data_IF_077362769583
#
_entry.id   IF_077362769583
#
_cell.length_a   1.000
_cell.length_b   1.000
_cell.length_c   1.000
_cell.angle_alpha   90.00
_cell.angle_beta   90.00
_cell.angle_gamma   90.00
#
_symmetry.space_group_name_H-M   'P 1'
#
loop_
_entity.id
_entity.type
_entity.pdbx_description
1 polymer ?
#
# COMPACT_ATOMS: atom_id res chain seq x y z
N UNK A 1 -14.04 13.83 -4.28
CA UNK A 1 -12.93 12.74 -4.31
C UNK A 1 -12.11 13.62 -5.78
N UNK A 2 -10.92 14.30 -5.63
CA UNK A 2 -10.11 15.47 -6.60
C UNK A 2 -9.65 14.70 -7.65
N UNK A 3 -8.94 15.04 -8.56
CA UNK A 3 -8.74 14.92 -9.84
C UNK A 3 -7.12 14.87 -9.39
N UNK A 4 -6.73 15.74 -8.38
CA UNK A 4 -5.45 14.74 -7.62
C UNK A 4 -4.91 14.05 -7.68
N UNK A 5 -5.87 12.84 -6.75
CA UNK A 5 -5.95 11.38 -6.56
C UNK A 5 -6.07 10.57 -7.35
N UNK A 6 -6.84 10.93 -8.37
CA UNK A 6 -6.53 10.12 -9.73
C UNK A 6 -4.98 9.89 -10.64
N UNK A 7 -4.77 11.57 -10.59
CA UNK A 7 -3.35 11.72 -11.42
C UNK A 7 -2.33 11.00 -10.26
N UNK A 8 -2.16 10.84 -9.04
CA UNK A 8 -1.05 10.48 -8.22
C UNK A 8 -1.62 9.01 -8.69
N UNK A 9 -2.47 8.19 -8.26
CA UNK A 9 -2.52 6.86 -9.45
C UNK A 9 -2.02 6.33 -9.98
N UNK A 10 -2.23 7.56 -11.42
CA UNK A 10 -2.21 6.44 -12.54
C UNK A 10 -0.76 6.56 -12.82
N UNK A 11 -0.05 7.45 -11.89
CA UNK A 11 1.88 7.57 -11.87
C UNK A 11 2.41 6.38 -11.21
N UNK A 12 1.39 5.78 -9.89
CA UNK A 12 1.53 4.67 -9.34
C UNK A 12 1.82 3.59 -10.19
N UNK A 13 0.97 3.80 -11.30
CA UNK A 13 0.35 2.26 -12.37
C UNK A 13 1.43 2.16 -13.16
N UNK A 14 2.26 3.04 -13.11
CA UNK A 14 3.79 2.86 -14.49
C UNK A 14 4.75 1.29 -14.38
N UNK A 15 4.94 1.81 -13.11
CA UNK A 15 6.43 0.62 -12.65
C UNK A 15 6.47 -0.68 -12.14
N UNK A 16 6.34 -1.72 -12.94
CA UNK A 16 6.30 -3.49 -12.86
C UNK A 16 7.19 -3.86 -11.10
N UNK A 17 7.57 -3.31 -10.47
CA UNK A 17 8.71 -3.08 -9.07
C UNK A 17 7.75 -2.96 -7.88
N UNK A 18 7.41 -1.56 -7.70
CA UNK A 18 6.91 -1.29 -7.02
C UNK A 18 5.37 -1.37 -6.87
N UNK A 19 5.11 -1.79 -7.50
CA UNK A 19 3.35 -2.27 -7.68
C UNK A 19 2.98 -3.14 -6.73
N UNK A 20 3.36 -4.46 -6.41
CA UNK A 20 3.61 -5.47 -5.28
C UNK A 20 3.29 -5.08 -4.00
N UNK A 21 5.00 -4.20 -3.53
CA UNK A 21 4.88 -3.62 -2.51
C UNK A 21 3.89 -2.43 -1.84
N UNK A 22 3.35 -1.58 -2.52
CA UNK A 22 2.32 -0.68 -2.85
C UNK A 22 1.02 -1.29 -2.59
N UNK A 23 1.09 -2.42 -3.10
CA UNK A 23 -0.15 -2.89 -2.85
C UNK A 23 -0.59 -4.14 -1.41
N UNK A 24 0.68 -4.36 -1.23
CA UNK A 24 0.40 -4.73 0.13
C UNK A 24 0.70 -4.18 1.69
N UNK A 25 1.36 -2.91 1.37
CA UNK A 25 0.99 -1.86 2.05
C UNK A 25 -0.58 -1.10 2.18
N UNK A 26 -0.65 -0.66 1.12
CA UNK A 26 -2.26 -0.34 1.55
C UNK A 26 -3.90 -1.59 1.75
N UNK A 27 -2.87 -2.60 1.55
CA UNK A 27 -3.46 -3.82 1.66
C UNK A 27 -4.20 -4.04 3.56
N UNK A 28 -2.74 -3.89 3.88
CA UNK A 28 -2.46 -3.84 5.57
C UNK A 28 -3.09 -2.18 6.46
N UNK A 29 -2.76 -1.24 5.44
CA UNK A 29 -3.60 0.23 6.12
C UNK A 29 -5.24 0.01 6.31
N UNK A 30 -5.47 -0.45 4.91
CA UNK A 30 -7.26 -0.60 4.95
C UNK A 30 -7.64 -1.50 5.39
N UNK A 31 -6.93 -2.67 5.74
CA UNK A 31 -7.46 -3.97 6.96
C UNK A 31 -7.16 -2.77 8.41
N UNK A 32 -6.45 -2.61 9.12
CA UNK A 32 -6.54 -1.52 10.00
C UNK A 32 -7.60 -1.05 9.90
N UNK A 33 -7.69 0.03 9.60
CA UNK A 33 -8.82 0.70 9.21
C UNK A 33 -10.12 0.13 9.43
N UNK A 34 -10.17 -0.94 8.48
CA UNK A 34 -11.55 -1.60 8.18
C UNK A 34 -12.05 -1.99 10.09
N UNK A 35 -11.11 -2.54 10.41
CA UNK A 35 -11.10 -3.35 11.90
C UNK A 35 -11.48 -2.19 12.76
N UNK A 36 -10.29 -1.43 12.99
CA UNK A 36 -10.69 -0.53 13.86
C UNK A 36 -12.56 0.26 13.88
N UNK A 37 -12.83 0.96 12.68
CA UNK A 37 -13.78 1.14 12.68
C UNK A 37 -15.57 0.63 12.61
N UNK A 38 -15.18 -0.63 12.36
CA UNK A 38 -15.92 -2.01 12.47
C UNK A 38 -15.91 -2.45 14.49
N UNK A 39 -15.06 -2.30 15.10
CA UNK A 39 -14.56 -2.13 16.56
C UNK A 39 -15.68 -1.09 17.12
N UNK A 40 -15.37 0.09 16.82
CA UNK A 40 -15.81 1.62 17.45
C UNK A 40 -17.06 1.60 16.97
N UNK A 41 -17.71 1.22 15.91
CA UNK A 41 -18.93 1.57 15.86
C UNK A 41 -19.72 0.31 16.03
N UNK A 42 -19.51 -0.89 16.22
CA UNK A 42 -20.54 -1.52 17.02
C UNK A 42 -20.28 -1.26 18.68
N UNK A 43 -19.33 -0.79 19.14
CA UNK A 43 -19.37 -0.55 20.52
C UNK A 43 -20.28 0.66 20.98
N UNK A 44 -19.92 1.68 19.76
CA UNK A 44 -20.77 3.23 20.06
C UNK A 44 -22.50 3.07 19.61
N UNK A 45 -22.61 1.61 18.44
CA UNK A 45 -24.21 1.02 18.72
C UNK A 45 -24.66 0.41 19.95
N UNK A 46 -23.68 -0.22 20.64
CA UNK A 46 -24.16 -0.49 21.80
C UNK A 46 -25.00 0.21 22.85
N UNK A 47 -23.44 1.54 22.84
CA UNK A 47 -23.72 2.44 23.89
C UNK A 47 -25.40 3.13 23.80
N UNK A 48 -25.65 3.68 22.06
CA UNK A 48 -26.73 4.22 22.34
C UNK A 48 -28.09 3.65 22.55
N UNK A 49 -28.12 2.03 22.84
CA UNK A 49 -29.28 1.26 23.36
C UNK A 49 -29.54 1.46 24.60
N UNK A 50 -30.06 2.44 25.06
CA UNK A 50 -30.20 2.48 26.47
C UNK A 50 -31.05 1.56 27.26
N UNK A 51 -31.90 0.56 26.32
CA UNK A 51 -33.04 -0.40 27.37
C UNK A 51 -32.17 -1.05 27.80
N UNK A 52 -31.22 -2.08 27.99
CA UNK A 52 -30.95 -3.08 28.36
C UNK A 52 -29.40 -3.16 29.91
N UNK A 53 -29.94 -2.38 30.60
CA UNK A 53 -28.89 -2.03 32.13
C UNK A 53 -28.82 -3.53 32.76
N UNK A 54 -28.40 -4.79 32.21
CA UNK A 54 -27.98 -6.02 32.68
C UNK A 54 -27.07 -6.58 32.03
N UNK A 55 -26.88 -8.20 32.80
CA UNK A 55 -26.03 -9.13 32.12
C UNK A 55 -25.99 -8.95 30.65
N UNK A 56 -27.03 -8.77 30.00
CA UNK A 56 -27.53 -8.84 28.53
C UNK A 56 -26.87 -7.83 27.62
N UNK A 57 -26.41 -6.96 28.06
CA UNK A 57 -25.27 -6.27 27.28
C UNK A 57 -23.89 -6.93 26.54
N UNK A 58 -23.37 -7.40 27.62
CA UNK A 58 -22.13 -8.30 26.77
C UNK A 58 -22.60 -9.31 25.78
N UNK A 59 -23.81 -9.68 25.64
CA UNK A 59 -23.90 -10.78 24.22
C UNK A 59 -24.54 -10.45 23.00
N UNK A 60 -25.39 -8.83 23.59
CA UNK A 60 -25.97 -7.43 22.30
C UNK A 60 -24.78 -6.94 21.92
N UNK A 61 -23.59 -6.44 22.53
CA UNK A 61 -22.38 -5.64 22.53
C UNK A 61 -21.32 -6.78 21.75
N UNK A 62 -21.59 -8.11 22.19
CA UNK A 62 -20.83 -9.24 21.17
C UNK A 62 -21.02 -9.17 19.77
N UNK A 63 -22.23 -9.60 19.98
CA UNK A 63 -22.96 -9.57 17.97
C UNK A 63 -22.60 -8.51 17.52
N UNK A 64 -23.09 -6.80 17.83
CA UNK A 64 -23.05 -5.84 17.04
C UNK A 64 -21.30 -5.57 16.92
N UNK A 65 -20.34 -5.84 17.50
CA UNK A 65 -18.92 -6.18 17.19
C UNK A 65 -18.79 -7.11 16.16
N UNK A 66 -19.41 -8.58 16.22
CA UNK A 66 -18.92 -9.68 15.57
C UNK A 66 -19.24 -8.94 14.15
N UNK A 67 -20.76 -8.23 13.74
CA UNK A 67 -21.22 -8.56 12.89
C UNK A 67 -20.73 -6.98 12.17
N UNK A 68 -20.26 -5.97 13.17
CA UNK A 68 -19.56 -5.18 12.31
C UNK A 68 -18.26 -5.64 11.71
N UNK A 69 -17.30 -6.22 12.40
CA UNK A 69 -16.37 -7.28 11.93
C UNK A 69 -16.50 -7.75 10.92
N UNK A 70 -17.54 -8.67 10.55
CA UNK A 70 -17.87 -9.54 9.18
C UNK A 70 -18.44 -8.75 8.16
N UNK A 71 -18.75 -7.19 8.29
CA UNK A 71 -19.16 -6.28 7.08
C UNK A 71 -17.14 -5.57 6.94
N UNK A 72 -16.71 -5.43 8.14
CA UNK A 72 -15.24 -4.64 7.41
C UNK A 72 -14.29 -5.73 6.76
N UNK A 73 -15.10 -6.99 7.19
CA UNK A 73 -13.83 -7.94 6.59
C UNK A 73 -14.20 -8.58 4.85
N UNK A 74 -15.48 -8.07 4.87
CA UNK A 74 -15.86 -8.25 3.59
C UNK A 74 -15.75 -7.12 2.62
N UNK A 75 -15.93 -6.22 3.04
CA UNK A 75 -15.36 -4.60 2.64
C UNK A 75 -13.99 -4.55 2.27
N UNK A 76 -13.21 -5.48 3.42
CA UNK A 76 -11.75 -5.30 2.84
C UNK A 76 -11.16 -6.42 1.98
N UNK A 77 -12.21 -7.54 2.01
CA UNK A 77 -12.00 -8.55 0.24
C UNK A 77 -12.31 -7.91 -0.65
N UNK A 78 -13.34 -7.01 -0.70
CA UNK A 78 -13.67 -6.14 -2.07
C UNK A 78 -12.69 -5.12 -2.54
N UNK A 79 -11.55 -4.28 -1.31
CA UNK A 79 -10.88 -3.55 -1.58
C UNK A 79 -9.61 -4.40 -1.93
N UNK A 80 -9.36 -5.20 -1.79
CA UNK A 80 -8.23 -6.58 -1.89
C UNK A 80 -8.10 -6.72 -3.66
N UNK A 81 -9.37 -7.23 -3.81
CA UNK A 81 -9.25 -7.90 -5.07
C UNK A 81 -9.75 -6.63 -6.25
N UNK A 82 -10.19 -5.20 -5.69
CA UNK A 82 -10.37 -4.03 -6.58
C UNK A 82 -9.02 -3.58 -6.73
N UNK A 83 -7.68 -3.63 -5.82
CA UNK A 83 -6.53 -3.24 -5.33
C UNK A 83 -5.62 -3.92 -6.70
N UNK A 84 -5.78 -5.37 -6.41
CA UNK A 84 -5.06 -6.52 -7.27
C UNK A 84 -5.43 -6.48 -8.96
N UNK A 85 -6.98 -6.69 -9.24
CA UNK A 85 -7.44 -6.64 -10.73
C UNK A 85 -6.68 -6.09 -11.60
N UNK A 86 -5.87 -4.47 -11.52
CA UNK A 86 -4.60 -4.45 -12.36
C UNK A 86 -3.80 -4.85 -12.68
N UNK A 87 -2.79 -5.53 -11.57
CA UNK A 87 -1.94 -6.55 -11.39
C UNK A 87 -2.21 -7.62 -12.30
N UNK A 88 -3.40 -8.64 -11.94
CA UNK A 88 -3.82 -9.51 -12.70
C UNK A 88 -4.05 -9.12 -14.35
N UNK A 89 -4.83 -7.97 -14.54
CA UNK A 89 -4.97 -7.84 -16.18
C UNK A 89 -3.66 -7.55 -17.07
N UNK A 90 -2.24 -7.15 -16.30
CA UNK A 90 -1.22 -7.29 -17.38
C UNK A 90 -0.02 -8.10 -17.58
N UNK A 91 -0.81 -9.22 -17.21
CA UNK A 91 -0.18 -10.47 -17.54
C UNK A 91 -0.10 -10.50 -19.10
N UNK A 92 0.20 -10.40 -20.01
CA UNK A 92 0.17 -10.86 -21.35
C UNK A 92 0.97 -12.70 -20.92
N UNK A 93 -0.50 -13.26 -21.41
CA UNK A 93 -0.19 -14.97 -21.26
C UNK A 93 1.01 -15.49 -22.22
N UNK A 94 2.16 -15.06 -22.39
CA UNK A 94 3.19 -15.50 -23.23
C UNK A 94 4.51 -15.45 -22.37
N UNK A 95 4.68 -15.22 -21.80
CA UNK A 95 5.70 -15.31 -20.17
C UNK A 95 6.03 -16.11 -19.20
N UNK A 96 5.76 -17.57 -19.64
CA UNK A 96 5.81 -18.77 -18.78
C UNK A 96 6.64 -18.95 -17.55
N UNK A 97 6.04 -19.71 -15.91
CA UNK A 97 6.61 -20.17 -15.32
C UNK A 97 6.40 -18.86 -13.62
N UNK A 98 7.72 -18.35 -13.89
CA UNK A 98 7.80 -17.29 -12.69
C UNK A 98 6.45 -16.13 -12.05
N UNK A 99 5.68 -16.43 -12.46
CA UNK A 99 4.20 -15.92 -12.16
C UNK A 99 3.75 -16.39 -11.00
N UNK A 100 3.49 -17.85 -11.25
CA UNK A 100 2.68 -18.39 -10.66
C UNK A 100 3.15 -18.35 -9.12
N UNK A 101 4.66 -18.68 -8.94
CA UNK A 101 5.22 -18.92 -7.41
C UNK A 101 5.11 -17.18 -7.13
N UNK A 102 4.94 -16.32 -7.46
CA UNK A 102 4.65 -15.00 -6.61
C UNK A 102 3.04 -14.85 -6.14
N UNK A 103 2.72 -15.61 -6.82
CA UNK A 103 0.94 -15.58 -6.47
C UNK A 103 0.17 -16.31 -5.33
N UNK A 104 1.03 -17.65 -5.15
CA UNK A 104 0.81 -18.71 -4.09
C UNK A 104 1.92 -17.84 -2.91
N UNK A 105 2.64 -16.80 -2.73
CA UNK A 105 3.04 -16.36 -1.80
C UNK A 105 2.65 -15.15 -1.44
N UNK A 106 1.94 -14.50 -2.32
CA UNK A 106 1.08 -13.86 -1.79
C UNK A 106 -0.67 -13.91 -1.18
N UNK A 107 -1.14 -15.27 -1.70
CA UNK A 107 -2.13 -16.29 -1.12
C UNK A 107 -1.38 -16.69 -0.05
N UNK A 108 -0.08 -17.18 0.23
CA UNK A 108 -0.09 -17.92 1.36
C UNK A 108 -0.09 -16.77 2.78
N UNK A 109 0.52 -16.03 2.08
CA UNK A 109 0.80 -14.50 3.12
C UNK A 109 -0.49 -13.98 3.82
N UNK A 110 -1.63 -13.95 2.62
CA UNK A 110 -3.21 -13.76 3.28
C UNK A 110 -3.73 -14.65 4.20
N UNK A 111 -3.55 -15.62 3.27
CA UNK A 111 -4.07 -16.77 4.44
C UNK A 111 -3.43 -16.77 5.64
N UNK A 112 -1.99 -16.82 5.79
CA UNK A 112 -1.47 -16.50 7.37
C UNK A 112 -1.81 -15.23 8.12
N UNK A 113 -2.25 -14.23 7.90
CA UNK A 113 -2.60 -13.15 8.33
C UNK A 113 -3.91 -13.48 8.41
N UNK A 114 -4.73 -13.92 7.69
CA UNK A 114 -6.07 -14.51 8.05
C UNK A 114 -6.60 -15.51 9.31
N UNK A 115 -5.45 -16.04 8.95
CA UNK A 115 -5.32 -17.34 10.18
C UNK A 115 -4.90 -16.61 11.54
N UNK A 116 -3.99 -15.89 11.29
CA UNK A 116 -3.52 -15.34 12.34
C UNK A 116 -4.35 -13.98 13.46
N UNK A 117 -5.52 -13.58 12.59
CA UNK A 117 -6.34 -12.33 13.10
C UNK A 117 -7.58 -13.60 13.72
N UNK A 118 -7.77 -15.03 13.26
CA UNK A 118 -8.67 -15.87 13.66
C UNK A 118 -8.47 -16.35 14.65
N UNK A 119 -7.15 -16.73 14.80
CA UNK A 119 -6.59 -17.14 16.39
C UNK A 119 -6.90 -16.08 17.91
N UNK A 120 -6.29 -14.46 17.31
CA UNK A 120 -5.99 -13.77 17.77
C UNK A 120 -7.18 -13.27 18.67
N UNK A 121 -8.14 -12.82 17.42
CA UNK A 121 -9.65 -12.92 17.74
C UNK A 121 -10.34 -14.22 18.88
N UNK A 122 -9.84 -15.04 18.65
CA UNK A 122 -10.46 -16.71 19.33
C UNK A 122 -9.73 -16.04 20.72
N UNK A 123 -8.60 -15.86 20.91
CA UNK A 123 -7.82 -16.13 21.86
C UNK A 123 -8.28 -14.40 23.02
N UNK A 124 -8.79 -13.28 22.23
CA UNK A 124 -9.51 -12.41 22.89
C UNK A 124 -10.58 -12.44 23.35
N UNK A 125 -11.59 -13.17 22.95
CA UNK A 125 -12.91 -14.01 23.39
C UNK A 125 -12.96 -14.55 24.45
N UNK A 126 -11.97 -15.26 24.87
CA UNK A 126 -11.91 -15.95 26.30
C UNK A 126 -11.38 -14.67 27.52
N UNK A 127 -10.94 -13.72 27.09
CA UNK A 127 -10.25 -12.97 27.81
C UNK A 127 -11.61 -12.26 28.79
N UNK A 128 -11.80 -12.18 30.19
CA UNK A 128 -12.76 -10.97 30.67
C UNK A 128 -12.29 -9.94 30.45
N UNK A 129 -12.50 -9.06 29.57
CA UNK A 129 -12.14 -7.70 29.24
C UNK A 129 -13.72 -6.75 29.60
N UNK A 130 -12.77 -5.22 30.43
CA UNK A 130 -14.13 -4.37 30.43
C UNK A 130 -14.49 -3.66 29.48
N UNK A 131 -15.59 -3.31 29.60
CA UNK A 131 -16.21 -2.31 28.07
C UNK A 131 -15.30 -1.33 27.36
N UNK A 132 -14.13 -0.87 28.13
CA UNK A 132 -13.69 0.05 27.71
C UNK A 132 -12.10 -0.17 26.85
N UNK A 133 -11.93 -1.27 26.95
CA UNK A 133 -10.91 -2.05 26.36
C UNK A 133 -11.06 -2.11 24.48
N UNK A 134 -12.30 -2.51 24.26
CA UNK A 134 -12.69 -2.18 22.94
C UNK A 134 -12.67 -1.08 22.48
N UNK A 135 -12.95 -0.03 22.97
CA UNK A 135 -13.08 1.13 22.76
C UNK A 135 -11.44 1.87 22.26
N UNK A 136 -11.00 1.38 23.20
CA UNK A 136 -9.33 1.89 22.72
C UNK A 136 -8.80 1.37 21.77
N UNK A 137 -9.01 -0.04 21.80
CA UNK A 137 -8.35 -1.36 20.82
C UNK A 137 -8.14 -0.82 19.75
N UNK A 138 -10.16 -0.37 19.15
CA UNK A 138 -10.56 0.15 17.66
C UNK A 138 -9.79 1.50 17.39
N UNK A 139 -9.76 2.31 18.40
CA UNK A 139 -9.21 3.08 17.69
C UNK A 139 -7.88 2.93 17.58
N UNK A 140 -6.70 2.42 18.60
CA UNK A 140 -5.83 2.02 17.99
C UNK A 140 -5.34 1.78 17.08
N UNK A 141 -6.22 0.37 16.38
CA UNK A 141 -6.41 0.49 14.87
C UNK A 141 -6.67 0.87 14.04
N UNK A 142 -7.43 2.13 14.47
CA UNK A 142 -7.66 2.98 13.19
C UNK A 142 -6.52 4.23 13.17
N UNK A 143 -5.90 4.59 14.06
CA UNK A 143 -4.62 5.30 14.52
C UNK A 143 -3.57 4.40 13.53
N UNK A 144 -3.10 3.46 14.17
CA UNK A 144 -2.26 2.50 13.41
C UNK A 144 -2.48 2.46 11.35
N UNK A 145 -3.62 2.31 11.42
CA UNK A 145 -4.06 2.06 10.03
C UNK A 145 -3.56 3.55 9.15
N UNK A 146 -4.09 4.97 9.82
CA UNK A 146 -4.36 6.21 9.41
C UNK A 146 -2.15 6.50 8.84
N UNK A 147 -1.44 6.09 10.03
CA UNK A 147 -0.12 6.38 10.07
C UNK A 147 0.42 5.88 9.09
N UNK A 148 0.11 3.87 8.67
CA UNK A 148 0.59 3.23 7.54
C UNK A 148 0.18 3.94 6.35
N UNK A 149 -0.78 4.49 6.44
CA UNK A 149 -1.19 5.33 4.80
C UNK A 149 -0.79 6.50 4.69
N UNK A 150 -0.43 7.58 6.09
CA UNK A 150 0.41 8.87 5.97
C UNK A 150 1.88 8.35 5.62
N UNK A 151 2.61 7.42 5.98
CA UNK A 151 3.55 6.93 5.71
C UNK A 151 3.91 6.00 4.66
N UNK A 152 3.20 5.48 3.88
CA UNK A 152 3.01 5.20 2.26
C UNK A 152 3.80 6.08 1.26
N UNK A 153 2.89 7.34 0.73
CA UNK A 153 3.90 8.06 0.09
C UNK A 153 5.06 8.66 0.34
N UNK A 154 5.54 8.82 1.58
CA UNK A 154 6.91 8.71 1.74
C UNK A 154 7.81 8.13 1.98
N UNK A 155 7.33 6.68 2.02
CA UNK A 155 8.23 5.68 2.15
C UNK A 155 8.73 5.26 0.23
N UNK A 156 7.72 5.21 -0.13
CA UNK A 156 7.52 5.22 -1.47
C UNK A 156 8.38 6.49 -2.42
N UNK A 157 7.86 7.56 -1.80
CA UNK A 157 8.99 8.63 -2.43
C UNK A 157 10.19 8.89 -2.47
N UNK A 158 11.07 8.18 -1.86
CA UNK A 158 12.25 7.68 -1.44
C UNK A 158 13.03 6.94 -2.15
N UNK A 159 12.30 5.91 -2.54
CA UNK A 159 12.28 4.78 -3.66
C UNK A 159 11.88 5.35 -5.15
N UNK A 160 11.39 6.11 -5.32
CA UNK A 160 11.75 6.75 -6.58
C UNK A 160 12.50 7.59 -7.03
N UNK A 161 13.43 7.16 -7.03
CA UNK A 161 14.65 8.12 -7.35
C UNK A 161 14.18 9.21 -8.95
N UNK A 162 14.88 9.82 -8.01
CA UNK A 162 14.08 11.23 -9.13
C UNK A 162 14.20 11.12 -10.77
N UNK A 163 13.32 10.78 -11.20
CA UNK A 163 12.53 10.82 -12.27
C UNK A 163 13.05 11.90 -13.06
N UNK A 164 14.15 11.92 -13.64
CA UNK A 164 14.87 13.23 -14.14
C UNK A 164 13.53 13.21 -15.58
N UNK A 165 12.77 14.10 -15.78
CA UNK A 165 11.97 13.97 -16.60
C UNK A 165 13.02 16.30 -17.44
N UNK A 166 13.26 15.58 -19.03
CA UNK A 166 13.64 16.77 -19.74
C UNK A 166 12.50 17.30 -20.08
N UNK A 167 12.23 19.00 -19.95
CA UNK A 167 11.25 19.57 -20.89
C UNK A 167 10.60 19.22 -21.79
N UNK A 168 11.07 18.44 -22.83
CA UNK A 168 10.01 17.65 -23.53
C UNK A 168 9.34 16.15 -23.15
N UNK A 169 9.57 15.85 -21.84
CA UNK A 169 8.96 14.35 -21.71
C UNK A 169 10.24 12.93 -21.85
N UNK A 170 11.13 13.55 -22.35
CA UNK A 170 12.12 12.55 -22.87
C UNK A 170 13.57 12.76 -21.94
N UNK A 171 14.04 12.11 -21.72
CA UNK A 171 15.34 12.23 -20.72
C UNK A 171 16.59 12.37 -21.95
N UNK A 172 17.02 12.88 -22.25
CA UNK A 172 18.27 13.16 -23.19
C UNK A 172 19.56 13.40 -22.98
N UNK A 173 19.99 12.60 -22.66
CA UNK A 173 21.68 12.15 -21.82
C UNK A 173 21.98 12.49 -23.03
N UNK A 174 23.10 12.99 -23.40
CA UNK A 174 24.28 13.75 -23.91
C UNK A 174 25.68 13.60 -23.47
N UNK A 175 26.49 13.07 -24.42
CA UNK A 175 27.99 13.02 -23.78
C UNK A 175 28.56 14.38 -23.93
N UNK A 176 28.77 15.10 -22.67
CA UNK A 176 29.54 16.25 -22.81
C UNK A 176 30.70 16.79 -23.17
N UNK A 177 31.18 15.78 -23.81
CA UNK A 177 32.83 15.93 -24.93
C UNK A 177 32.13 15.90 -26.41
N UNK A 178 31.86 14.68 -26.74
CA UNK A 178 31.42 15.13 -27.95
C UNK A 178 29.59 15.62 -28.86
N UNK A 179 29.19 15.06 -27.32
CA UNK A 179 27.41 15.59 -28.15
C UNK A 179 26.45 14.41 -27.93
N UNK A 180 27.32 12.70 -28.51
CA UNK A 180 26.47 11.65 -28.69
C UNK A 180 25.42 11.26 -27.82
N UNK A 181 24.31 10.94 -27.95
CA UNK A 181 22.94 10.32 -27.79
C UNK A 181 23.34 8.99 -26.39
N UNK A 182 23.67 9.48 -24.84
CA UNK A 182 23.77 8.20 -24.04
C UNK A 182 22.47 7.45 -23.58
N UNK A 183 21.53 7.56 -24.46
CA UNK A 183 19.97 6.97 -23.68
C UNK A 183 19.81 6.06 -24.32
N UNK A 184 19.50 5.24 -23.10
CA UNK A 184 19.57 3.27 -23.75
C UNK A 184 20.16 2.77 -23.61
N UNK A 185 21.91 2.88 -23.44
CA UNK A 185 23.26 2.56 -23.08
C UNK A 185 23.52 1.97 -21.81
N UNK A 186 23.97 0.49 -21.40
CA UNK A 186 24.25 -0.04 -20.35
C UNK A 186 25.39 0.59 -19.53
N UNK A 187 26.40 0.61 -20.47
CA UNK A 187 27.77 0.79 -20.26
C UNK A 187 28.08 3.03 -19.58
N UNK A 188 28.55 3.33 -18.70
CA UNK A 188 29.05 4.28 -18.13
C UNK A 188 29.94 5.32 -19.35
N UNK A 189 30.26 4.60 -20.08
CA UNK A 189 31.54 5.10 -21.35
C UNK A 189 30.97 5.50 -22.94
N UNK A 190 31.28 6.51 -23.38
CA UNK A 190 31.11 6.81 -24.53
C UNK A 190 31.61 6.28 -25.30
N UNK A 191 30.94 5.23 -26.51
CA UNK A 191 31.51 4.74 -27.72
C UNK A 191 32.11 5.28 -28.44
N UNK A 192 31.77 6.63 -29.12
CA UNK A 192 32.49 7.48 -29.71
C UNK A 192 33.62 8.07 -29.50
N UNK A 193 33.52 8.67 -28.28
CA UNK A 193 35.26 9.31 -27.34
C UNK A 193 35.96 8.43 -26.60
N UNK A 194 35.56 6.93 -25.84
CA UNK A 194 35.67 6.74 -25.06
C UNK A 194 35.66 6.91 -23.55
N UNK A 195 35.16 8.27 -23.18
CA UNK A 195 35.26 9.22 -21.83
C UNK A 195 34.59 8.33 -21.06
N UNK A 196 34.80 7.80 -19.98
CA UNK A 196 33.67 7.66 -19.07
C UNK A 196 33.52 8.05 -18.04
N UNK A 197 32.15 8.21 -17.35
CA UNK A 197 31.44 9.43 -16.78
C UNK A 197 31.16 8.33 -15.45
N UNK A 198 30.72 9.29 -14.62
CA UNK A 198 30.12 8.77 -13.12
C UNK A 198 28.58 9.06 -13.65
N UNK A 199 27.63 8.15 -13.36
CA UNK A 199 26.03 8.69 -13.47
C UNK A 199 25.61 10.31 -12.91
N UNK A 200 26.31 10.67 -11.76
CA UNK A 200 25.76 12.05 -11.28
C UNK A 200 27.14 13.42 -12.15
N UNK A 201 28.05 12.91 -12.43
CA UNK A 201 28.84 13.76 -13.40
C UNK A 201 27.73 13.81 -14.55
N UNK A 202 27.21 12.66 -15.17
CA UNK A 202 26.50 13.07 -16.37
C UNK A 202 25.57 14.14 -16.04
N UNK A 203 24.07 13.99 -15.06
CA UNK A 203 23.51 14.46 -14.68
C UNK A 203 24.13 15.95 -14.30
N UNK A 204 24.94 16.35 -13.40
CA UNK A 204 25.42 17.44 -13.44
C UNK A 204 25.95 18.40 -14.32
N UNK A 205 26.64 17.85 -15.95
CA UNK A 205 27.11 18.39 -16.91
C UNK A 205 25.38 18.32 -18.04
N UNK A 206 24.61 18.44 -17.72
CA UNK A 206 23.01 18.48 -18.39
C UNK A 206 22.70 19.95 -18.01
N UNK A 207 23.19 20.50 -16.77
CA UNK A 207 21.99 21.50 -15.93
C UNK A 207 20.83 20.79 -15.37
N UNK A 208 20.58 19.36 -15.17
CA UNK A 208 19.46 19.28 -14.57
C UNK A 208 19.28 19.89 -13.54
N UNK A 209 18.24 20.48 -13.31
CA UNK A 209 18.29 20.89 -11.45
C UNK A 209 17.43 19.80 -10.77
N UNK A 210 18.40 19.86 -9.86
CA UNK A 210 17.60 19.07 -8.81
C UNK A 210 16.99 19.65 -8.28
N UNK A 211 15.10 19.81 -8.35
CA UNK A 211 14.33 20.27 -7.39
C UNK A 211 14.41 19.43 -6.33
N UNK A 212 14.86 20.01 -4.98
CA UNK A 212 14.69 19.85 -4.38
C UNK A 212 13.04 20.09 -3.47
N UNK A 213 12.05 19.61 -4.33
CA UNK A 213 10.71 19.90 -3.66
C UNK A 213 10.51 19.25 -2.67
#
# INVERSE_FOLDING_TARGET
MDASFHRIWRRFRGDGLLRPAVCLTASVASGLILAGLGMFGGWLFGMFRPAAFGRVVGDVLARHITTGMSIAGGVWILVLVWLWRPAVRLRRPGRSGRGAAAWSRALLIMAGIGAGVTVVSYAIQRQPWDDTHFAVTGLTLVAGGVVVAVWLPAVFGLEQGRRMRGSLGQVDVRCPACGYAMSGLKCTSCPECGTTYTLDRLILAQGYETTEE
#
